data_IF_791949817241
#
_entry.id   IF_791949817241
#
_cell.length_a   1.000
_cell.length_b   1.000
_cell.length_c   1.000
_cell.angle_alpha   90.00
_cell.angle_beta   90.00
_cell.angle_gamma   90.00
#
_symmetry.space_group_name_H-M   'P 1'
#
loop_
_entity.id
_entity.type
_entity.pdbx_description
1 polymer ?
#
# COMPACT_ATOMS: atom_id res chain seq x y z
N UNK A 1 -69.70 7.76 3.45
CA UNK A 1 -68.97 9.51 3.69
C UNK A 1 -67.76 8.93 4.74
N UNK A 2 -68.69 7.89 5.61
CA UNK A 2 -67.42 7.95 6.88
C UNK A 2 -66.47 6.93 6.76
N UNK A 3 -65.84 5.95 5.91
CA UNK A 3 -65.36 4.85 5.19
C UNK A 3 -64.43 5.57 4.27
N UNK A 4 -64.52 6.88 3.40
CA UNK A 4 -63.52 7.00 2.64
C UNK A 4 -62.33 7.90 3.76
N UNK A 5 -63.05 8.66 4.85
CA UNK A 5 -62.19 9.37 5.38
C UNK A 5 -61.30 8.90 6.40
N UNK A 6 -61.83 7.39 7.00
CA UNK A 6 -60.95 6.52 7.86
C UNK A 6 -59.37 6.10 6.77
N UNK A 7 -59.49 5.76 5.57
CA UNK A 7 -59.06 5.26 4.70
C UNK A 7 -57.81 6.21 4.30
N UNK A 8 -57.89 7.41 4.32
CA UNK A 8 -57.27 8.64 3.67
C UNK A 8 -56.05 8.96 5.09
N UNK A 9 -57.05 8.70 6.09
CA UNK A 9 -56.28 9.05 7.70
C UNK A 9 -55.18 8.24 8.03
N UNK A 10 -55.76 6.66 7.40
CA UNK A 10 -54.85 5.43 7.73
C UNK A 10 -53.60 5.88 6.69
N UNK A 11 -53.63 6.17 5.17
CA UNK A 11 -52.57 6.30 4.66
C UNK A 11 -51.68 7.28 4.73
N UNK A 12 -52.30 8.29 5.31
CA UNK A 12 -51.39 9.37 5.80
C UNK A 12 -50.35 9.24 7.19
N UNK A 13 -51.04 8.19 7.74
CA UNK A 13 -50.35 7.69 9.13
C UNK A 13 -49.47 7.03 8.86
N UNK A 14 -49.69 6.18 7.72
CA UNK A 14 -48.51 4.84 6.83
C UNK A 14 -47.28 5.48 6.21
N UNK A 15 -47.81 6.36 5.58
CA UNK A 15 -46.78 7.77 5.03
C UNK A 15 -46.12 8.22 6.24
N UNK A 16 -46.35 8.35 7.53
CA UNK A 16 -45.73 9.86 8.45
C UNK A 16 -45.13 8.47 8.94
N UNK A 17 -45.37 7.01 9.13
CA UNK A 17 -44.72 5.66 9.74
C UNK A 17 -43.34 5.59 8.63
N UNK A 18 -43.54 5.32 7.74
CA UNK A 18 -42.41 5.17 6.62
C UNK A 18 -41.57 6.05 6.80
N UNK A 19 -42.11 7.51 6.10
CA UNK A 19 -41.07 8.51 7.04
C UNK A 19 -40.04 8.74 7.65
N UNK A 20 -40.87 8.33 9.26
CA UNK A 20 -40.26 8.28 10.31
C UNK A 20 -39.15 6.88 10.60
N UNK A 21 -39.46 5.97 9.69
CA UNK A 21 -38.81 4.90 9.27
C UNK A 21 -37.59 5.15 8.49
N UNK A 22 -37.91 5.48 7.42
CA UNK A 22 -36.81 6.17 6.66
C UNK A 22 -35.98 7.20 7.03
N UNK A 23 -36.10 8.20 7.90
CA UNK A 23 -35.63 9.14 8.51
C UNK A 23 -34.51 8.10 10.00
N UNK A 24 -35.23 7.11 10.58
CA UNK A 24 -34.61 6.44 11.52
C UNK A 24 -33.16 5.53 10.79
N UNK A 25 -33.30 4.84 9.52
CA UNK A 25 -32.45 4.67 8.38
C UNK A 25 -30.90 5.48 8.01
N UNK A 26 -31.58 6.68 8.36
CA UNK A 26 -30.68 7.73 7.43
C UNK A 26 -29.48 8.18 9.09
N UNK A 27 -29.98 7.58 10.29
CA UNK A 27 -28.95 8.35 10.84
C UNK A 27 -28.41 7.16 12.11
N UNK A 28 -27.81 6.33 11.07
CA UNK A 28 -26.65 5.68 11.37
C UNK A 28 -25.88 6.27 10.58
N UNK A 29 -25.82 7.76 10.95
CA UNK A 29 -24.27 8.83 10.61
C UNK A 29 -23.59 8.45 11.76
N UNK A 30 -22.15 8.01 11.31
CA UNK A 30 -21.12 8.12 11.58
C UNK A 30 -21.26 9.47 13.27
N UNK A 31 -21.95 9.03 14.25
CA UNK A 31 -21.16 9.69 15.80
C UNK A 31 -19.34 9.89 15.35
N UNK A 32 -19.07 11.22 15.60
CA UNK A 32 -17.49 11.98 15.43
C UNK A 32 -17.17 11.00 16.58
N UNK A 33 -16.67 9.86 16.31
CA UNK A 33 -15.88 8.85 17.67
C UNK A 33 -14.52 9.42 16.89
N UNK A 34 -13.80 10.23 17.94
CA UNK A 34 -12.49 10.33 16.98
C UNK A 34 -11.54 8.64 17.56
N UNK A 35 -11.58 8.26 16.65
CA UNK A 35 -10.68 6.67 16.42
C UNK A 35 -9.78 6.10 15.84
N UNK A 36 -9.32 7.88 15.09
CA UNK A 36 -8.50 7.94 14.43
C UNK A 36 -7.12 7.95 15.13
N UNK A 37 -6.15 7.49 14.74
CA UNK A 37 -4.76 7.33 15.37
C UNK A 37 -3.68 7.92 14.72
N UNK A 38 -3.13 9.12 15.31
CA UNK A 38 -2.11 9.87 14.42
C UNK A 38 -0.64 9.02 14.90
N UNK A 39 0.65 9.73 14.01
CA UNK A 39 1.27 8.90 14.50
C UNK A 39 2.41 9.42 15.65
N UNK A 40 1.91 10.42 16.24
CA UNK A 40 1.99 11.16 17.73
C UNK A 40 1.71 10.36 18.57
N UNK A 41 0.21 9.18 17.88
CA UNK A 41 -0.04 8.37 19.25
C UNK A 41 0.50 7.10 19.28
N UNK A 42 1.26 6.57 18.26
CA UNK A 42 1.54 5.60 18.58
C UNK A 42 3.46 5.75 18.63
N UNK A 43 3.96 4.61 19.76
CA UNK A 43 5.22 4.30 19.79
C UNK A 43 5.93 3.08 19.16
N UNK A 44 6.62 3.12 18.77
CA UNK A 44 7.55 1.42 18.83
C UNK A 44 8.70 1.37 19.28
N UNK A 45 9.01 0.72 19.97
CA UNK A 45 10.29 0.24 20.40
C UNK A 45 10.77 -1.16 19.99
N UNK A 46 12.18 -1.23 20.09
CA UNK A 46 12.42 -2.84 19.51
C UNK A 46 12.68 -3.44 20.81
N UNK A 47 12.19 -4.98 21.04
CA UNK A 47 12.26 -5.92 21.85
C UNK A 47 14.08 -6.17 21.69
N UNK A 48 14.65 -6.10 22.95
CA UNK A 48 16.19 -6.74 23.09
C UNK A 48 16.13 -8.14 22.84
N UNK A 49 15.35 -9.14 22.63
CA UNK A 49 15.43 -10.41 22.36
C UNK A 49 14.95 -10.82 20.60
N UNK A 50 13.96 -10.54 20.57
CA UNK A 50 12.93 -10.62 18.91
C UNK A 50 11.93 -9.86 19.25
N UNK A 51 11.62 -9.32 17.95
CA UNK A 51 10.46 -8.36 17.64
C UNK A 51 10.25 -7.29 18.43
N UNK A 52 9.09 -6.53 18.62
CA UNK A 52 8.53 -5.23 19.11
C UNK A 52 7.65 -5.25 20.17
N UNK A 53 7.52 -3.82 20.92
CA UNK A 53 6.60 -3.31 21.88
C UNK A 53 5.77 -2.32 20.69
N UNK A 54 4.24 -2.34 20.48
CA UNK A 54 4.13 -1.42 20.12
C UNK A 54 3.13 -0.45 21.08
N UNK A 55 2.71 0.51 21.59
CA UNK A 55 2.77 1.39 22.38
C UNK A 55 1.37 2.73 21.25
N UNK A 56 0.19 2.20 21.77
CA UNK A 56 -0.87 3.10 21.06
C UNK A 56 -1.68 4.00 21.99
N UNK A 57 -1.47 4.89 22.33
CA UNK A 57 -2.20 6.19 23.13
C UNK A 57 -3.52 5.67 23.32
N UNK A 58 -4.21 5.64 24.52
CA UNK A 58 -5.47 5.78 24.79
C UNK A 58 -6.36 7.08 24.50
N UNK A 59 -6.98 6.56 24.00
CA UNK A 59 -8.18 7.62 24.00
C UNK A 59 -9.86 7.64 24.57
N UNK A 60 -10.14 8.62 24.56
CA UNK A 60 -11.63 8.20 25.12
C UNK A 60 -12.61 6.95 24.38
N UNK A 61 -12.62 7.22 23.17
CA UNK A 61 -13.33 6.33 22.72
C UNK A 61 -12.83 5.43 22.01
N UNK A 62 -11.56 5.11 21.77
CA UNK A 62 -10.82 4.07 21.61
C UNK A 62 -10.75 3.07 23.25
N UNK A 63 -11.60 1.82 22.92
CA UNK A 63 -11.36 0.63 23.99
C UNK A 63 -10.88 -0.44 23.61
N UNK A 64 -10.33 -0.54 22.15
CA UNK A 64 -9.75 -1.50 21.77
C UNK A 64 -8.89 -1.19 20.90
N UNK A 65 -7.75 -2.45 20.09
CA UNK A 65 -6.94 -1.89 18.90
C UNK A 65 -6.24 -3.49 18.76
N UNK A 66 -6.57 -3.65 17.34
CA UNK A 66 -6.05 -5.16 16.81
C UNK A 66 -5.25 -4.59 15.79
N UNK A 67 -3.62 -5.01 15.44
CA UNK A 67 -3.46 -5.30 14.12
C UNK A 67 -3.88 -5.91 12.99
N UNK A 68 -4.49 -5.66 11.45
CA UNK A 68 -4.91 -6.05 10.86
C UNK A 68 -4.54 -6.29 9.34
N UNK A 69 -4.72 -6.85 8.56
CA UNK A 69 -4.40 -7.13 7.60
C UNK A 69 -5.38 -6.07 6.70
N UNK A 70 -4.80 -5.09 5.71
CA UNK A 70 -5.34 -3.90 5.58
C UNK A 70 -6.50 -4.19 4.16
N UNK A 71 -6.51 -5.18 3.65
CA UNK A 71 -7.30 -5.22 2.40
C UNK A 71 -8.75 -5.71 2.64
N UNK A 72 -9.98 -4.93 2.52
CA UNK A 72 -11.17 -5.41 2.85
C UNK A 72 -11.43 -6.93 2.17
N UNK A 73 -11.78 -7.87 2.94
CA UNK A 73 -12.46 -9.06 2.33
C UNK A 73 -13.62 -8.30 1.21
N UNK A 74 -13.15 -8.80 -0.08
CA UNK A 74 -13.87 -8.48 -1.21
C UNK A 74 -15.54 -9.11 -1.10
N UNK A 75 -16.03 -9.70 -0.33
CA UNK A 75 -17.24 -10.80 -0.06
C UNK A 75 -17.73 -9.77 1.29
N UNK A 76 -16.95 -9.07 2.45
CA UNK A 76 -17.37 -8.55 3.18
C UNK A 76 -18.19 -9.61 4.27
N UNK A 77 -18.03 -10.92 4.22
CA UNK A 77 -18.18 -11.96 5.35
C UNK A 77 -16.99 -12.33 6.56
N UNK A 78 -15.76 -12.04 6.03
CA UNK A 78 -14.76 -12.19 6.66
C UNK A 78 -13.73 -11.00 7.23
N UNK A 79 -14.79 -9.85 7.51
CA UNK A 79 -13.84 -8.92 7.95
C UNK A 79 -12.78 -8.78 8.73
N UNK A 80 -12.18 -9.59 9.16
CA UNK A 80 -11.25 -9.87 10.59
C UNK A 80 -9.85 -10.48 9.95
N UNK A 81 -9.55 -10.41 9.04
CA UNK A 81 -8.36 -10.53 8.68
C UNK A 81 -7.30 -9.84 10.17
N UNK A 82 -6.56 -10.53 10.53
CA UNK A 82 -5.85 -9.94 11.87
C UNK A 82 -4.19 -10.21 11.92
N UNK A 83 -3.20 -9.85 12.37
CA UNK A 83 -2.06 -11.00 12.27
C UNK A 83 -2.11 -11.50 13.43
N UNK A 84 -1.48 -12.39 13.06
CA UNK A 84 -1.18 -13.66 14.74
C UNK A 84 0.23 -13.65 14.96
N UNK A 85 0.77 -14.16 16.32
CA UNK A 85 1.80 -14.84 16.86
C UNK A 85 1.51 -16.62 16.60
N UNK A 86 2.61 -17.07 16.07
CA UNK A 86 2.45 -18.32 16.13
C UNK A 86 2.67 -19.21 17.67
N UNK A 87 3.55 -18.36 18.59
CA UNK A 87 4.01 -18.74 20.11
C UNK A 87 3.29 -18.03 20.53
N UNK A 88 2.84 -18.49 21.68
CA UNK A 88 2.44 -17.43 23.14
C UNK A 88 3.11 -16.14 23.54
N UNK A 89 2.35 -15.16 24.01
CA UNK A 89 3.23 -13.99 24.50
C UNK A 89 2.61 -13.44 25.60
N UNK A 90 2.91 -13.16 26.67
CA UNK A 90 2.49 -12.49 27.76
C UNK A 90 1.32 -11.60 27.45
N UNK A 91 1.83 -10.49 26.74
CA UNK A 91 1.36 -9.10 26.58
C UNK A 91 0.12 -9.56 25.73
N UNK A 92 0.22 -10.36 25.04
CA UNK A 92 -0.59 -10.70 23.91
C UNK A 92 -1.65 -11.73 24.04
N UNK A 93 -1.23 -11.72 25.79
CA UNK A 93 -1.80 -13.61 25.80
C UNK A 93 -3.25 -13.85 26.31
N UNK A 94 -3.94 -12.80 27.11
CA UNK A 94 -5.16 -12.20 27.06
C UNK A 94 -6.45 -11.75 26.70
N UNK A 95 -5.71 -11.71 25.23
CA UNK A 95 -7.29 -11.40 24.46
C UNK A 95 -7.78 -12.39 23.69
N UNK A 96 -9.06 -11.53 23.41
CA UNK A 96 -10.30 -12.85 22.72
C UNK A 96 -10.58 -11.61 21.54
N UNK A 97 -10.59 -12.61 20.41
CA UNK A 97 -10.95 -12.29 19.30
C UNK A 97 -12.16 -12.49 18.69
N UNK A 98 -12.83 -11.33 17.93
CA UNK A 98 -13.94 -12.00 17.72
C UNK A 98 -14.30 -11.64 16.44
N UNK A 99 -14.85 -12.52 15.61
CA UNK A 99 -15.63 -12.94 14.07
C UNK A 99 -17.07 -12.69 14.00
N UNK A 100 -17.28 -11.76 13.05
CA UNK A 100 -18.67 -11.26 13.34
C UNK A 100 -19.82 -11.09 14.44
N UNK A 101 -19.05 -10.74 15.19
CA UNK A 101 -19.58 -10.45 16.85
C UNK A 101 -19.62 -11.73 17.32
N UNK A 102 -18.62 -12.99 17.49
CA UNK A 102 -18.68 -13.93 18.28
C UNK A 102 -17.64 -13.96 18.31
N UNK A 103 -17.16 -14.98 19.75
CA UNK A 103 -15.84 -14.74 20.14
C UNK A 103 -15.52 -16.11 19.37
N UNK A 104 -14.23 -16.13 18.83
CA UNK A 104 -13.16 -16.79 18.12
C UNK A 104 -12.68 -18.17 19.45
N UNK A 105 -13.21 -19.04 19.31
CA UNK A 105 -12.27 -20.26 20.20
C UNK A 105 -11.69 -21.41 18.99
N UNK A 106 -11.00 -21.01 18.27
CA UNK A 106 -10.28 -21.49 17.58
C UNK A 106 -8.84 -21.61 17.42
N UNK A 107 -8.19 -22.60 17.18
CA UNK A 107 -6.25 -22.53 16.94
C UNK A 107 -6.18 -22.03 16.03
N UNK A 108 -7.03 -21.64 15.31
CA UNK A 108 -6.39 -21.15 14.03
C UNK A 108 -6.34 -19.06 14.31
N UNK A 109 -7.22 -18.59 15.54
CA UNK A 109 -7.07 -17.13 16.14
C UNK A 109 -6.18 -17.41 17.27
N UNK A 110 -5.56 -18.25 17.57
CA UNK A 110 -4.56 -17.85 18.24
C UNK A 110 -3.35 -16.89 19.07
N UNK A 111 -3.89 -16.63 19.66
CA UNK A 111 -2.90 -15.31 19.86
C UNK A 111 -2.78 -14.01 18.37
N UNK A 112 -3.84 -13.62 18.40
CA UNK A 112 -4.14 -12.77 17.59
C UNK A 112 -3.85 -11.26 18.35
N UNK A 113 -3.14 -10.12 17.44
CA UNK A 113 -2.39 -9.34 18.03
C UNK A 113 -3.40 -8.09 18.50
N UNK A 114 -4.01 -8.12 19.56
CA UNK A 114 -5.13 -7.46 19.97
C UNK A 114 -4.88 -6.86 21.52
N UNK A 115 -5.22 -5.86 21.59
CA UNK A 115 -5.33 -5.09 22.93
C UNK A 115 -6.15 -4.31 23.02
N UNK A 116 -7.26 -4.61 24.87
CA UNK A 116 -8.57 -4.53 25.03
C UNK A 116 -7.90 -3.86 26.91
N UNK A 117 -7.06 -3.78 27.06
CA UNK A 117 -6.19 -4.14 28.73
C UNK A 117 -5.43 -2.39 28.73
N UNK A 118 -5.88 -0.79 28.33
CA UNK A 118 -4.63 -0.52 28.84
C UNK A 118 -3.93 -0.05 29.91
N UNK A 119 -2.32 -0.02 29.90
CA UNK A 119 -1.77 0.31 30.74
C UNK A 119 -1.25 1.54 30.92
N UNK A 120 -1.00 1.71 32.08
CA UNK A 120 0.12 2.88 32.62
C UNK A 120 0.58 3.10 31.49
N UNK A 121 1.33 4.16 30.93
CA UNK A 121 2.01 4.76 30.15
C UNK A 121 2.92 5.96 30.44
N UNK A 122 4.44 5.67 30.49
CA UNK A 122 5.23 6.84 30.83
C UNK A 122 4.65 8.64 30.01
N UNK A 123 4.79 8.54 28.70
CA UNK A 123 4.67 9.37 27.49
C UNK A 123 3.12 9.50 27.62
N UNK A 124 2.26 8.69 27.50
CA UNK A 124 1.10 8.51 27.10
C UNK A 124 0.13 8.76 27.95
N UNK A 125 0.41 8.70 29.32
CA UNK A 125 -0.42 8.39 30.33
C UNK A 125 -1.18 6.95 30.35
N UNK A 126 -1.81 6.06 29.80
CA UNK A 126 -2.43 4.62 29.21
C UNK A 126 -2.38 4.73 27.43
N UNK A 127 -1.92 3.85 27.41
CA UNK A 127 -1.54 2.88 26.24
C UNK A 127 -1.98 1.69 26.45
N UNK A 128 -2.57 0.93 24.68
CA UNK A 128 -2.70 -0.24 24.67
C UNK A 128 -1.19 -0.87 24.10
N UNK A 129 -0.82 -2.08 24.67
CA UNK A 129 0.67 -2.83 24.30
C UNK A 129 0.41 -3.86 23.46
N UNK A 130 0.96 -3.72 22.42
CA UNK A 130 1.02 -5.19 21.75
C UNK A 130 2.03 -5.49 21.56
N UNK A 131 2.82 -6.82 21.65
CA UNK A 131 3.88 -7.14 21.40
C UNK A 131 3.86 -7.97 20.03
N UNK A 132 5.31 -7.49 18.95
CA UNK A 132 4.81 -7.87 17.38
C UNK A 132 5.77 -8.32 17.29
N UNK A 133 5.95 -9.92 16.86
CA UNK A 133 7.12 -11.03 16.49
C UNK A 133 7.56 -10.14 15.35
N UNK A 134 9.25 -11.10 15.42
CA UNK A 134 9.67 -10.38 13.94
C UNK A 134 9.03 -11.13 12.06
N UNK A 135 8.25 -12.12 12.32
CA UNK A 135 7.31 -12.75 11.54
C UNK A 135 5.83 -12.32 12.29
N UNK A 136 4.98 -11.97 11.14
CA UNK A 136 3.74 -11.90 11.84
C UNK A 136 3.10 -12.61 10.97
N UNK A 137 2.45 -13.67 10.46
CA UNK A 137 1.04 -14.57 10.42
C UNK A 137 -0.32 -13.51 9.98
N UNK A 138 -0.90 -13.57 9.19
CA UNK A 138 -1.84 -13.41 8.36
C UNK A 138 -2.85 -14.14 8.36
N UNK A 139 -4.30 -14.25 7.75
CA UNK A 139 -5.12 -15.03 6.74
C UNK A 139 -5.78 -15.95 8.00
N UNK A 140 -6.30 -17.05 7.04
CA UNK A 140 -6.27 -18.76 7.71
C UNK A 140 -6.05 -19.35 6.53
N UNK A 141 -5.99 -20.44 6.94
CA UNK A 141 -5.45 -21.82 6.16
C UNK A 141 -6.83 -22.29 5.07
N UNK A 142 -7.49 -21.69 4.89
CA UNK A 142 -8.74 -21.64 3.80
C UNK A 142 -9.02 -20.70 2.91
N UNK A 143 -8.60 -19.41 3.49
CA UNK A 143 -8.42 -17.87 2.50
C UNK A 143 -7.04 -17.74 2.91
N UNK A 144 -6.76 -16.08 2.19
CA UNK A 144 -5.51 -15.32 2.20
C UNK A 144 -4.45 -15.57 3.34
N UNK A 145 -3.68 -16.37 3.33
CA UNK A 145 -2.99 -17.28 4.40
C UNK A 145 -0.89 -16.70 3.87
N UNK A 146 -0.45 -16.05 5.14
CA UNK A 146 1.00 -15.59 4.32
C UNK A 146 1.52 -15.74 5.89
N UNK A 147 3.20 -15.18 5.72
CA UNK A 147 3.69 -14.55 6.79
C UNK A 147 4.64 -13.56 5.97
N UNK A 148 5.19 -12.28 6.81
CA UNK A 148 5.31 -11.14 6.64
C UNK A 148 6.89 -10.64 7.87
N UNK A 149 7.69 -10.88 7.27
CA UNK A 149 8.73 -10.53 7.88
C UNK A 149 8.72 -9.10 8.63
N UNK A 150 9.14 -8.77 9.89
CA UNK A 150 8.97 -6.95 10.57
C UNK A 150 10.02 -6.60 10.44
N UNK A 151 9.78 -5.23 9.35
CA UNK A 151 11.63 -4.99 9.13
C UNK A 151 11.47 -3.57 8.94
N UNK A 152 11.82 -2.24 9.33
CA UNK A 152 12.25 -1.02 8.35
C UNK A 152 11.17 -1.15 7.07
N UNK A 153 10.39 -0.28 7.04
CA UNK A 153 8.99 -0.07 5.89
C UNK A 153 8.11 -1.31 5.54
N UNK A 154 7.89 -2.39 7.01
CA UNK A 154 6.97 -2.78 6.86
C UNK A 154 5.69 -1.79 6.96
N UNK A 155 4.38 -2.57 6.23
CA UNK A 155 3.52 -1.69 6.84
C UNK A 155 2.20 -2.43 7.45
N UNK A 156 1.73 -1.73 8.38
CA UNK A 156 0.55 -2.29 9.47
C UNK A 156 -0.93 -1.48 9.71
N UNK A 157 -1.90 -2.20 9.72
CA UNK A 157 -2.73 -1.67 9.67
C UNK A 157 -3.16 -1.33 11.34
N UNK A 158 -3.55 -0.28 12.28
CA UNK A 158 -3.80 -0.94 13.59
C UNK A 158 -5.61 -0.12 13.45
N UNK A 159 -6.22 -1.44 13.32
CA UNK A 159 -7.65 -0.75 13.66
C UNK A 159 -8.01 -0.36 14.99
N UNK A 160 -8.85 0.88 15.00
CA UNK A 160 -9.19 1.00 16.40
C UNK A 160 -10.86 0.77 16.67
N UNK A 161 -11.08 0.09 18.34
CA UNK A 161 -12.54 -0.22 18.62
C UNK A 161 -13.31 1.00 19.26
N UNK A 162 -14.54 1.65 18.88
CA UNK A 162 -15.08 1.86 19.84
C UNK A 162 -15.68 0.62 21.31
N UNK A 163 -15.63 -0.69 20.80
CA UNK A 163 -15.73 -1.08 22.17
C UNK A 163 -14.60 -2.33 22.63
N UNK A 164 -14.58 -2.46 23.78
CA UNK A 164 -13.38 -3.95 24.09
C UNK A 164 -13.30 -5.28 23.33
N UNK A 165 -12.11 -5.46 23.08
CA UNK A 165 -12.12 -7.20 22.36
C UNK A 165 -12.36 -7.02 20.78
N UNK A 166 -12.19 -5.71 20.08
CA UNK A 166 -12.17 -5.65 18.54
C UNK A 166 -13.53 -5.89 18.35
N UNK A 167 -14.58 -5.89 18.96
CA UNK A 167 -15.85 -5.93 18.80
C UNK A 167 -16.34 -5.17 17.57
N UNK A 168 -17.02 -5.87 16.53
CA UNK A 168 -17.47 -4.88 15.31
C UNK A 168 -18.63 -4.79 14.89
N UNK A 169 -19.48 -4.90 16.43
CA UNK A 169 -20.68 -4.42 16.76
C UNK A 169 -21.03 -2.71 16.93
N UNK A 170 -19.25 -2.26 17.09
CA UNK A 170 -19.44 -0.86 17.52
C UNK A 170 -19.08 -0.21 16.12
N UNK A 171 -18.45 0.98 16.72
CA UNK A 171 -17.61 1.79 15.49
C UNK A 171 -16.07 1.35 15.76
N UNK A 172 -15.82 1.56 14.11
CA UNK A 172 -14.44 1.11 14.25
C UNK A 172 -13.61 1.90 13.07
N UNK A 173 -11.95 2.46 13.16
CA UNK A 173 -11.08 3.20 12.09
C UNK A 173 -10.40 2.45 11.74
N UNK A 174 -9.79 2.37 10.45
CA UNK A 174 -8.26 1.82 9.91
C UNK A 174 -7.31 2.84 10.27
N UNK A 175 -6.17 2.67 10.89
CA UNK A 175 -5.20 3.91 11.17
C UNK A 175 -3.68 3.19 10.13
N UNK A 176 -3.41 3.08 9.24
CA UNK A 176 -2.75 2.68 8.43
C UNK A 176 -0.90 3.17 9.06
N UNK A 177 -0.29 2.38 9.55
CA UNK A 177 1.36 2.74 9.48
C UNK A 177 2.43 2.11 8.91
N UNK A 178 3.34 2.98 8.66
CA UNK A 178 4.41 1.68 8.50
C UNK A 178 5.49 2.29 9.55
N UNK A 179 6.23 0.88 9.70
CA UNK A 179 6.88 0.61 10.44
C UNK A 179 8.90 1.23 10.13
N UNK A 180 8.81 2.52 10.63
CA UNK A 180 9.84 3.26 10.71
C UNK A 180 11.14 3.04 11.56
N UNK A 181 11.82 1.92 12.20
CA UNK A 181 12.58 2.08 12.94
C UNK A 181 13.84 3.26 12.73
N UNK A 182 13.86 3.98 13.32
CA UNK A 182 14.68 5.24 14.17
C UNK A 182 15.27 4.49 14.67
N UNK A 183 16.44 4.42 15.16
CA UNK A 183 17.72 4.25 15.84
C UNK A 183 17.23 5.63 17.12
N UNK A 184 16.82 5.79 18.20
CA UNK A 184 16.89 6.39 18.93
C UNK A 184 17.86 7.38 19.07
N UNK A 185 17.72 8.44 18.69
CA UNK A 185 18.68 9.32 18.53
C UNK A 185 18.29 10.43 19.13
N UNK A 186 19.03 10.91 20.38
CA UNK A 186 19.29 12.38 21.16
C UNK A 186 18.70 13.69 20.80
N UNK A 187 18.09 14.19 20.60
CA UNK A 187 17.59 15.27 20.32
C UNK A 187 18.82 16.34 20.31
N UNK A 188 19.18 16.36 18.71
CA UNK A 188 20.22 17.17 18.63
C UNK A 188 19.13 18.43 18.08
N UNK A 189 19.19 19.44 19.17
CA UNK A 189 18.12 20.44 18.92
C UNK A 189 18.80 21.16 17.33
N UNK A 190 17.79 21.51 16.61
CA UNK A 190 18.38 22.46 15.68
C UNK A 190 18.17 22.08 14.08
N UNK A 191 17.43 20.86 13.31
CA UNK A 191 17.84 20.22 12.22
C UNK A 191 16.15 20.73 11.80
N UNK A 192 15.37 21.52 10.49
CA UNK A 192 14.30 21.02 10.09
C UNK A 192 13.63 19.90 9.53
N UNK A 193 12.56 19.38 9.78
CA UNK A 193 11.89 18.18 10.51
C UNK A 193 11.63 17.95 9.15
N UNK A 194 12.26 16.50 8.62
CA UNK A 194 11.60 15.77 7.42
C UNK A 194 10.03 15.88 7.24
N UNK A 195 10.08 16.09 5.75
CA UNK A 195 8.92 16.18 5.71
C UNK A 195 8.16 15.29 5.72
N UNK A 196 6.98 15.26 6.97
CA UNK A 196 6.60 13.76 7.23
C UNK A 196 5.24 13.41 6.19
N UNK A 197 5.54 12.42 5.66
CA UNK A 197 5.02 11.27 4.71
C UNK A 197 3.90 10.87 5.81
N UNK A 198 2.54 11.82 5.04
CA UNK A 198 1.39 11.06 5.88
C UNK A 198 0.69 10.00 5.30
N UNK A 199 0.92 8.71 6.03
CA UNK A 199 0.56 7.90 5.27
C UNK A 199 -1.32 7.81 5.57
N UNK A 200 -1.60 8.28 4.16
CA UNK A 200 -3.08 8.12 4.02
C UNK A 200 -3.94 7.11 3.68
N UNK A 201 -4.96 6.51 3.92
CA UNK A 201 -5.64 5.34 2.88
C UNK A 201 -5.35 5.35 2.03
N UNK A 202 -4.46 6.12 0.84
CA UNK A 202 -4.44 6.06 -0.20
C UNK A 202 -3.56 5.21 -0.46
N UNK A 203 -2.82 4.42 -0.38
CA UNK A 203 -2.06 3.36 -0.42
C UNK A 203 -2.20 1.67 -0.40
N UNK A 204 -1.99 0.84 -1.85
CA UNK A 204 -2.44 -0.80 -1.31
C UNK A 204 -0.91 -1.08 -0.63
N UNK A 205 -1.58 -1.63 0.88
CA UNK A 205 -0.77 -2.01 1.73
C UNK A 205 0.23 -3.43 1.14
N UNK A 206 -0.92 -4.24 0.02
CA UNK A 206 0.28 -5.22 -0.86
C UNK A 206 0.92 -5.09 -1.61
N UNK A 207 0.64 -3.84 -2.39
CA UNK A 207 1.91 -3.19 -3.38
C UNK A 207 2.96 -2.70 -2.48
N UNK A 208 2.68 -2.02 -1.57
CA UNK A 208 3.57 -1.26 -0.92
C UNK A 208 4.44 -2.36 -0.18
N UNK A 209 4.14 -3.41 0.21
CA UNK A 209 4.68 -4.64 0.52
C UNK A 209 5.76 -4.99 -0.08
N UNK A 210 4.82 -5.70 -1.84
CA UNK A 210 5.51 -6.03 -2.63
C UNK A 210 6.50 -5.52 -3.66
N UNK A 211 6.36 -3.80 -3.72
CA UNK A 211 7.25 -2.60 -3.85
C UNK A 211 8.31 -2.95 -2.97
N UNK A 212 8.44 -2.39 -1.80
CA UNK A 212 9.37 -3.10 -0.85
C UNK A 212 10.39 -3.38 -0.89
N UNK A 213 10.19 -5.41 -0.88
CA UNK A 213 10.40 -5.97 -1.20
C UNK A 213 11.27 -6.12 -2.73
N UNK A 214 10.92 -5.56 -3.29
CA UNK A 214 11.41 -5.42 -4.74
C UNK A 214 12.78 -4.63 -4.92
N UNK A 215 12.24 -3.48 -4.27
CA UNK A 215 13.29 -2.47 -3.49
C UNK A 215 14.83 -3.17 -3.09
N UNK A 216 14.21 -3.86 -1.85
CA UNK A 216 15.20 -4.13 -0.81
C UNK A 216 16.21 -5.36 -1.55
N UNK A 217 15.64 -6.34 -2.10
CA UNK A 217 15.88 -7.63 -2.63
C UNK A 217 17.36 -7.00 -3.78
N UNK A 218 16.77 -5.54 -4.43
CA UNK A 218 17.84 -5.40 -5.63
C UNK A 218 18.32 -4.03 -5.25
N UNK A 219 19.01 -3.51 -4.27
CA UNK A 219 19.87 -2.64 -3.21
C UNK A 219 19.24 -1.47 -3.73
N UNK A 220 17.85 -1.19 -4.31
CA UNK A 220 16.70 -0.14 -4.28
C UNK A 220 16.25 0.71 -3.48
N UNK A 221 15.61 1.82 -3.45
CA UNK A 221 15.00 2.53 -2.33
C UNK A 221 13.55 2.15 -2.59
N UNK A 222 12.70 1.77 -1.84
CA UNK A 222 11.18 2.61 -1.99
C UNK A 222 10.86 3.99 -1.44
N UNK A 223 9.77 5.11 -2.58
CA UNK A 223 10.31 6.08 -2.34
C UNK A 223 8.50 6.13 -2.31
N UNK A 224 7.76 6.85 -1.39
CA UNK A 224 6.31 6.64 -1.47
C UNK A 224 5.86 8.23 -2.12
N UNK A 225 5.06 8.57 -3.32
CA UNK A 225 4.72 9.42 -3.94
C UNK A 225 3.19 9.88 -3.31
N UNK A 226 3.08 11.30 -3.30
CA UNK A 226 1.96 11.97 -3.21
C UNK A 226 0.93 11.60 -4.30
N UNK A 227 1.08 10.76 -5.47
CA UNK A 227 0.81 11.19 -6.81
C UNK A 227 1.13 11.84 -7.42
N UNK A 228 0.26 12.96 -8.26
CA UNK A 228 0.52 13.94 -9.16
C UNK A 228 0.97 15.25 -8.32
N UNK A 229 1.03 15.43 -7.61
CA UNK A 229 1.82 16.73 -7.04
C UNK A 229 3.34 16.07 -6.45
N UNK A 230 3.94 15.22 -6.36
CA UNK A 230 4.95 14.93 -6.09
C UNK A 230 6.00 13.67 -7.00
N UNK A 231 5.27 12.72 -8.12
CA UNK A 231 5.89 11.43 -8.65
C UNK A 231 6.81 12.57 -9.51
N UNK A 232 6.98 13.57 -10.12
CA UNK A 232 8.24 13.87 -10.77
C UNK A 232 9.53 14.46 -9.95
N UNK A 233 9.10 15.04 -8.52
CA UNK A 233 9.95 14.73 -7.36
C UNK A 233 10.79 13.66 -7.22
N UNK A 234 9.68 12.47 -6.71
CA UNK A 234 10.08 11.46 -6.57
C UNK A 234 10.92 10.85 -7.70
N UNK A 235 10.31 10.82 -8.92
CA UNK A 235 11.78 9.89 -10.21
C UNK A 235 12.76 11.27 -10.12
N UNK A 236 13.13 12.23 -10.03
CA UNK A 236 14.19 12.82 -9.45
C UNK A 236 15.21 12.09 -8.21
N UNK A 237 14.56 12.12 -7.19
CA UNK A 237 15.21 11.69 -5.98
C UNK A 237 15.72 10.58 -6.52
N UNK A 238 15.21 9.32 -7.38
CA UNK A 238 15.64 7.83 -7.43
C UNK A 238 16.85 8.23 -8.28
N UNK A 239 16.61 9.79 -9.69
CA UNK A 239 17.74 9.82 -10.31
C UNK A 239 18.94 10.60 -9.38
N UNK A 240 18.60 10.84 -8.74
CA UNK A 240 19.62 11.76 -7.99
C UNK A 240 21.04 10.73 -6.96
N UNK A 241 20.68 9.35 -6.80
CA UNK A 241 21.89 8.24 -6.34
C UNK A 241 23.01 7.96 -7.53
N UNK A 242 22.66 8.26 -8.80
CA UNK A 242 23.39 7.86 -10.05
C UNK A 242 24.24 9.13 -10.04
N UNK A 243 25.43 8.68 -10.41
CA UNK A 243 26.95 9.25 -10.05
C UNK A 243 27.01 9.80 -11.86
N UNK A 244 26.96 11.00 -12.22
CA UNK A 244 27.02 11.46 -13.66
C UNK A 244 28.34 11.86 -14.44
N UNK A 245 29.42 11.08 -13.83
CA UNK A 245 30.56 10.59 -14.39
C UNK A 245 30.27 9.28 -15.02
N UNK A 246 29.26 9.14 -15.21
CA UNK A 246 29.44 7.53 -15.43
C UNK A 246 28.49 7.27 -17.01
N UNK A 247 28.85 6.25 -17.52
CA UNK A 247 27.30 5.40 -18.27
C UNK A 247 26.53 5.69 -17.42
N UNK A 248 25.25 5.62 -17.97
CA UNK A 248 24.01 5.94 -17.10
C UNK A 248 22.85 4.87 -18.09
N UNK A 249 22.19 3.79 -17.75
CA UNK A 249 21.32 2.87 -18.36
C UNK A 249 20.11 3.27 -17.01
N UNK A 250 19.04 4.31 -17.51
CA UNK A 250 17.64 3.78 -16.73
C UNK A 250 16.31 3.40 -17.56
N UNK A 251 15.80 2.37 -17.07
CA UNK A 251 14.87 1.97 -17.89
C UNK A 251 13.22 2.04 -16.65
N UNK A 252 12.07 3.27 -17.24
CA UNK A 252 11.26 3.23 -16.39
C UNK A 252 10.32 2.22 -16.74
N UNK A 253 9.50 1.22 -15.67
CA UNK A 253 8.44 0.34 -15.51
C UNK A 253 7.37 1.04 -15.14
N UNK A 254 6.13 1.74 -15.79
CA UNK A 254 5.37 2.48 -15.65
C UNK A 254 4.14 1.76 -15.77
N UNK A 255 3.06 1.32 -14.57
CA UNK A 255 2.11 1.04 -14.91
C UNK A 255 1.21 2.01 -15.25
N UNK A 256 0.14 1.33 -16.60
CA UNK A 256 -0.32 2.49 -17.21
C UNK A 256 -1.96 1.75 -17.20
N UNK A 257 -2.00 1.34 -16.02
CA UNK A 257 -4.17 1.08 -15.82
C UNK A 257 -4.42 2.18 -15.26
N UNK A 258 -5.59 2.21 -15.02
CA UNK A 258 -6.57 3.10 -15.43
C UNK A 258 -6.59 4.31 -14.00
N UNK A 259 -6.14 3.80 -12.84
CA UNK A 259 -5.64 4.35 -11.73
C UNK A 259 -4.68 5.20 -11.57
N UNK A 260 -3.66 4.92 -12.36
CA UNK A 260 -2.36 5.70 -12.76
C UNK A 260 -2.55 6.93 -13.84
N UNK A 261 -3.81 7.19 -14.21
CA UNK A 261 -4.20 8.10 -15.46
C UNK A 261 -3.91 9.97 -14.96
N UNK A 262 -3.86 10.43 -13.39
CA UNK A 262 -3.49 11.74 -13.37
C UNK A 262 -1.96 11.78 -13.26
N UNK A 263 -1.19 10.85 -12.58
CA UNK A 263 -0.06 10.52 -12.49
C UNK A 263 0.94 10.26 -13.83
N UNK A 264 0.56 9.64 -14.97
CA UNK A 264 0.95 9.71 -15.97
C UNK A 264 0.36 10.90 -16.94
N UNK A 265 -0.47 11.78 -16.67
CA UNK A 265 -0.72 13.14 -17.02
C UNK A 265 0.15 13.68 -16.72
N UNK A 266 0.77 13.78 -15.29
CA UNK A 266 1.88 15.01 -15.20
C UNK A 266 3.18 14.52 -15.38
N UNK A 267 3.74 13.50 -15.60
CA UNK A 267 4.84 12.47 -15.44
C UNK A 267 5.13 12.85 -17.43
N UNK A 268 4.14 13.07 -18.63
CA UNK A 268 4.12 13.06 -19.60
C UNK A 268 4.35 14.83 -19.68
N UNK A 269 3.70 15.77 -18.92
CA UNK A 269 4.03 17.29 -19.10
C UNK A 269 4.99 17.52 -18.12
N UNK A 270 5.67 17.01 -16.97
CA UNK A 270 6.85 17.99 -16.53
C UNK A 270 8.13 17.02 -16.15
N UNK A 271 8.07 16.09 -16.45
CA UNK A 271 9.01 14.93 -16.39
C UNK A 271 10.10 14.83 -16.86
N UNK A 272 9.67 15.49 -18.63
CA UNK A 272 11.18 15.56 -19.66
C UNK A 272 11.64 17.30 -19.35
N UNK A 273 10.90 18.09 -18.89
CA UNK A 273 11.17 19.35 -18.77
C UNK A 273 12.60 19.63 -16.88
N UNK A 274 12.18 18.29 -16.47
CA UNK A 274 13.38 18.06 -15.07
C UNK A 274 14.21 17.27 -15.27
N UNK A 275 14.06 16.13 -16.07
CA UNK A 275 15.21 15.70 -16.80
C UNK A 275 16.00 16.61 -17.59
N UNK A 276 15.61 17.34 -18.38
CA UNK A 276 16.55 18.71 -19.19
C UNK A 276 17.20 18.67 -18.41
N UNK A 277 16.67 19.99 -17.07
CA UNK A 277 17.07 20.67 -16.32
C UNK A 277 18.58 20.05 -15.68
N UNK A 278 18.10 18.99 -15.54
CA UNK A 278 19.22 18.27 -14.57
C UNK A 278 20.76 16.95 -15.10
N UNK A 279 19.81 17.09 -16.69
CA UNK A 279 20.79 16.17 -17.26
C UNK A 279 22.05 16.89 -17.96
N UNK A 280 21.79 17.97 -18.72
CA UNK A 280 22.62 19.18 -18.80
C UNK A 280 23.73 18.71 -19.34
N UNK A 281 24.20 18.17 -17.94
CA UNK A 281 26.23 17.55 -17.96
C UNK A 281 25.87 15.95 -17.76
N UNK A 282 24.55 15.27 -18.31
CA UNK A 282 25.18 14.11 -18.54
C UNK A 282 25.09 13.50 -20.05
N UNK A 283 26.37 13.61 -20.10
CA UNK A 283 26.42 13.31 -21.86
C UNK A 283 26.43 11.75 -22.19
N UNK A 284 26.15 10.83 -21.35
CA UNK A 284 26.61 8.92 -21.43
C UNK A 284 25.24 8.38 -21.11
N UNK A 285 23.80 8.59 -20.87
CA UNK A 285 22.20 8.77 -20.66
C UNK A 285 21.77 7.77 -21.68
N UNK A 286 20.87 6.57 -21.06
CA UNK A 286 20.55 5.90 -22.40
C UNK A 286 18.93 5.71 -21.00
N UNK A 287 18.07 6.19 -21.85
CA UNK A 287 16.85 6.02 -21.11
C UNK A 287 15.96 5.31 -21.90
N UNK A 288 15.17 3.51 -20.82
CA UNK A 288 14.02 2.74 -22.10
C UNK A 288 12.83 2.92 -21.06
N UNK A 289 11.86 2.72 -21.71
CA UNK A 289 10.36 2.95 -21.25
C UNK A 289 9.95 1.36 -21.38
N UNK A 290 9.43 0.48 -20.70
CA UNK A 290 8.32 -0.42 -19.97
C UNK A 290 6.88 0.15 -19.80
N UNK A 291 5.67 -0.38 -20.20
CA UNK A 291 4.27 0.21 -19.93
C UNK A 291 4.05 -1.10 -19.50
N UNK A 292 3.30 -1.31 -18.16
CA UNK A 292 2.31 -2.29 -17.92
C UNK A 292 1.29 -2.17 -17.65
N UNK A 293 0.49 -3.28 -17.90
CA UNK A 293 -1.05 -3.57 -17.90
C UNK A 293 -1.50 -5.12 -17.34
N UNK A 294 -2.98 -5.50 -17.24
CA UNK A 294 -3.28 -6.67 -16.83
C UNK A 294 -2.95 -7.58 -18.28
N UNK A 295 -3.27 -9.32 -18.06
CA UNK A 295 -3.44 -9.78 -18.81
C UNK A 295 -4.62 -9.44 -20.11
N UNK A 296 -5.67 -9.12 -19.59
CA UNK A 296 -6.86 -9.04 -20.04
C UNK A 296 -6.46 -7.03 -21.00
N UNK A 297 -6.03 -6.47 -20.88
CA UNK A 297 -5.35 -5.37 -21.94
C UNK A 297 -4.87 -5.83 -23.30
N UNK A 298 -5.08 -5.04 -24.00
CA UNK A 298 -4.23 -4.95 -25.25
C UNK A 298 -2.54 -5.27 -25.34
N UNK A 299 -1.73 -4.80 -24.44
CA UNK A 299 -0.87 -4.33 -24.30
C UNK A 299 0.02 -6.11 -24.55
N UNK A 300 0.95 -5.71 -25.72
CA UNK A 300 1.92 -7.67 -26.08
C UNK A 300 2.88 -7.32 -26.39
N UNK A 301 3.88 -7.57 -26.06
CA UNK A 301 5.53 -7.59 -26.30
C UNK A 301 5.83 -9.32 -25.52
N UNK A 302 6.30 -10.32 -26.83
CA UNK A 302 6.51 -11.82 -26.09
C UNK A 302 6.17 -12.52 -25.18
N UNK A 303 4.28 -12.34 -25.69
CA UNK A 303 3.45 -13.23 -24.89
C UNK A 303 3.39 -11.98 -22.84
N UNK A 304 4.01 -11.17 -23.09
CA UNK A 304 3.81 -10.44 -21.53
C UNK A 304 2.94 -9.36 -21.99
N UNK A 305 2.07 -8.76 -21.02
CA UNK A 305 1.24 -7.70 -21.06
C UNK A 305 1.85 -6.60 -21.18
N UNK A 306 3.13 -6.45 -21.47
CA UNK A 306 3.57 -5.20 -21.57
C UNK A 306 3.82 -4.43 -23.26
N UNK A 307 4.31 -3.10 -23.01
CA UNK A 307 4.88 -2.41 -24.24
C UNK A 307 6.11 -1.99 -23.55
N UNK A 308 6.92 -2.35 -25.20
CA UNK A 308 8.62 -1.75 -24.53
C UNK A 308 8.67 -1.14 -25.43
N UNK A 309 9.52 -0.09 -25.27
CA UNK A 309 10.19 0.99 -25.93
C UNK A 309 12.09 0.97 -25.32
N UNK A 310 12.94 0.54 -26.38
CA UNK A 310 14.12 0.12 -26.37
C UNK A 310 14.96 1.73 -25.83
N UNK A 311 16.51 1.59 -25.55
CA UNK A 311 17.09 2.89 -24.94
C UNK A 311 17.11 3.70 -26.10
N UNK A 312 17.07 4.73 -25.65
CA UNK A 312 17.45 6.16 -26.71
C UNK A 312 18.05 7.18 -25.87
N UNK A 313 18.97 7.80 -26.42
CA UNK A 313 19.82 8.77 -25.77
C UNK A 313 18.71 10.38 -26.11
N UNK A 314 18.06 10.31 -26.78
CA UNK A 314 16.93 11.36 -27.64
C UNK A 314 15.80 11.56 -26.73
N UNK A 315 16.05 12.53 -25.42
CA UNK A 315 14.57 12.66 -24.52
C UNK A 315 13.39 13.08 -25.58
N UNK A 316 13.37 13.54 -26.96
CA UNK A 316 11.96 14.00 -27.30
C UNK A 316 11.72 12.55 -28.12
N UNK A 317 12.45 11.21 -28.32
CA UNK A 317 11.98 10.06 -28.53
C UNK A 317 11.29 9.23 -27.23
N UNK A 318 11.95 9.86 -26.03
CA UNK A 318 11.36 9.12 -24.93
C UNK A 318 9.86 9.82 -25.11
N UNK A 319 9.85 10.80 -24.69
CA UNK A 319 8.36 12.07 -25.17
C UNK A 319 7.56 11.38 -25.58
N UNK A 320 7.88 10.94 -27.09
CA UNK A 320 6.93 10.51 -28.11
C UNK A 320 6.73 9.12 -27.49
N UNK A 321 7.03 8.24 -27.12
CA UNK A 321 7.21 7.01 -26.71
C UNK A 321 5.70 6.87 -25.22
N UNK A 322 6.24 8.00 -24.24
CA UNK A 322 5.55 8.20 -23.28
C UNK A 322 3.70 8.68 -23.55
N UNK A 323 3.93 8.97 -24.85
CA UNK A 323 2.66 9.68 -25.34
C UNK A 323 1.95 9.00 -26.44
N UNK A 324 2.64 7.61 -26.93
CA UNK A 324 1.79 6.81 -27.49
C UNK A 324 1.11 6.10 -27.17
N UNK A 325 0.34 6.05 -25.90
CA UNK A 325 -0.62 5.26 -25.40
C UNK A 325 -1.58 6.58 -24.77
N UNK A 326 -2.81 6.08 -24.76
CA UNK A 326 -3.99 6.37 -24.12
C UNK A 326 -4.21 5.59 -22.93
N UNK A 327 -5.02 6.16 -21.97
CA UNK A 327 -5.79 5.69 -20.74
C UNK A 327 -6.81 6.42 -20.56
N UNK A 328 -8.19 5.99 -20.67
CA UNK A 328 -9.56 5.78 -19.99
C UNK A 328 -9.86 5.59 -19.26
N UNK A 329 -9.07 4.92 -18.04
CA UNK A 329 -9.45 5.21 -16.61
C UNK A 329 -10.39 3.64 -16.22
N UNK A 330 -10.23 2.72 -17.33
CA UNK A 330 -10.91 1.21 -17.40
C UNK A 330 -9.67 0.19 -17.58
N UNK A 331 -8.59 0.56 -17.49
CA UNK A 331 -7.72 -0.52 -18.10
C UNK A 331 -6.88 -1.18 -16.56
N UNK A 332 -6.78 -2.31 -16.79
CA UNK A 332 -6.43 -3.14 -15.43
C UNK A 332 -7.81 -3.77 -15.45
N UNK A 333 -7.96 -5.29 -14.98
CA UNK A 333 -9.17 -6.07 -14.57
C UNK A 333 -9.18 -6.28 -13.38
N UNK A 334 -8.81 -6.73 -12.55
CA UNK A 334 -8.72 -6.98 -11.19
C UNK A 334 -7.13 -6.07 -10.15
N UNK A 335 -6.90 -6.01 -9.16
CA UNK A 335 -6.06 -5.33 -8.08
C UNK A 335 -4.97 -5.34 -8.84
N UNK A 336 -4.46 -7.12 -8.55
CA UNK A 336 -2.95 -7.71 -8.92
C UNK A 336 -2.71 -6.83 -10.56
N UNK A 337 -1.65 -6.50 -10.55
CA UNK A 337 -1.31 -5.90 -12.51
C UNK A 337 0.10 -6.70 -12.60
N UNK A 338 0.75 -6.51 -13.61
CA UNK A 338 1.32 -7.46 -14.21
C UNK A 338 3.10 -7.06 -14.09
N UNK A 339 3.58 -6.59 -12.78
CA UNK A 339 4.71 -6.36 -12.08
C UNK A 339 6.09 -6.68 -12.32
N UNK A 340 6.10 -7.90 -12.26
CA UNK A 340 6.98 -8.99 -12.26
C UNK A 340 7.13 -9.32 -13.71
N UNK A 341 6.05 -9.32 -14.94
CA UNK A 341 6.18 -9.24 -16.02
C UNK A 341 7.13 -7.75 -17.17
N UNK A 342 6.83 -6.83 -16.30
CA UNK A 342 7.14 -5.30 -16.29
C UNK A 342 8.98 -5.53 -16.05
N UNK A 343 9.14 -6.13 -15.35
CA UNK A 343 10.88 -6.17 -14.74
C UNK A 343 11.29 -7.25 -15.31
N UNK A 344 10.93 -8.52 -15.70
CA UNK A 344 11.39 -9.22 -16.53
C UNK A 344 11.53 -9.10 -17.89
N UNK A 345 10.89 -8.36 -18.04
CA UNK A 345 10.88 -7.11 -19.88
C UNK A 345 11.88 -6.18 -19.43
N UNK A 346 11.95 -5.45 -18.83
CA UNK A 346 12.98 -4.24 -18.27
C UNK A 346 13.90 -5.03 -18.53
N UNK A 347 14.61 -6.06 -17.53
CA UNK A 347 15.85 -6.63 -17.34
C UNK A 347 16.33 -7.51 -19.06
N UNK A 348 15.67 -8.18 -19.77
CA UNK A 348 16.04 -9.57 -20.02
C UNK A 348 16.01 -8.31 -21.74
N UNK A 349 15.38 -7.95 -22.14
CA UNK A 349 15.14 -7.40 -23.63
C UNK A 349 15.58 -5.89 -23.69
N UNK A 350 16.18 -5.58 -22.83
CA UNK A 350 17.07 -4.39 -23.14
C UNK A 350 18.90 -4.57 -23.33
N UNK A 351 19.46 -4.09 -24.13
CA UNK A 351 20.55 -4.00 -24.16
C UNK A 351 21.59 -2.95 -23.51
N UNK A 352 21.04 -3.60 -21.99
CA UNK A 352 21.74 -3.10 -21.05
C UNK A 352 23.69 -2.94 -21.12
N UNK A 353 24.19 -1.68 -21.18
CA UNK A 353 25.70 -1.39 -21.21
C UNK A 353 26.23 -1.87 -20.17
N UNK A 354 27.42 -3.02 -19.88
CA UNK A 354 27.98 -3.85 -19.08
C UNK A 354 28.79 -2.82 -18.51
N UNK A 355 29.02 -1.47 -19.11
CA UNK A 355 30.34 -0.70 -17.95
C UNK A 355 28.72 0.60 -17.49
N UNK A 356 27.60 0.22 -17.54
CA UNK A 356 26.59 1.68 -17.04
C UNK A 356 26.46 1.41 -16.08
N UNK A 357 25.79 2.22 -14.72
CA UNK A 357 25.45 2.31 -14.05
C UNK A 357 23.70 2.10 -14.30
N UNK A 358 23.05 0.90 -14.08
CA UNK A 358 22.07 0.33 -14.10
C UNK A 358 20.73 0.44 -13.41
N UNK A 359 20.08 0.98 -13.66
CA UNK A 359 18.83 1.30 -13.06
C UNK A 359 17.44 0.91 -13.36
N UNK A 360 16.34 0.42 -13.07
CA UNK A 360 15.44 0.48 -13.21
C UNK A 360 14.41 1.12 -12.08
N UNK A 361 13.59 2.37 -12.46
CA UNK A 361 12.12 2.73 -11.88
C UNK A 361 11.06 2.09 -12.41
N UNK A 362 10.73 1.61 -10.70
CA UNK A 362 9.35 1.20 -10.76
C UNK A 362 8.36 1.77 -10.65
N UNK A 363 7.29 2.29 -11.07
CA UNK A 363 6.47 3.06 -10.61
C UNK A 363 4.75 2.52 -10.49
N UNK A 364 3.74 2.34 -9.60
CA UNK A 364 2.64 1.75 -9.71
C UNK A 364 2.15 1.97 -8.46
N UNK A 365 0.42 1.78 -8.49
CA UNK A 365 -0.05 1.71 -7.20
C UNK A 365 -0.64 0.07 -6.66
N UNK A 366 -0.52 -1.06 -7.68
CA UNK A 366 -0.65 -1.92 -7.37
C UNK A 366 -0.09 -3.31 -6.92
N UNK A 367 -0.39 -3.98 -6.74
CA UNK A 367 0.56 -5.06 -6.56
C UNK A 367 0.60 -6.21 -7.61
N UNK A 368 1.96 -6.97 -7.57
CA UNK A 368 1.99 -8.33 -8.63
C UNK A 368 1.43 -9.26 -8.72
N UNK A 369 1.07 -9.66 -9.19
CA UNK A 369 0.27 -11.02 -9.59
C UNK A 369 0.70 -12.05 -8.41
N UNK A 370 0.24 -13.12 -7.59
CA UNK A 370 0.87 -13.61 -6.47
C UNK A 370 1.01 -15.19 -7.31
N UNK A 371 0.73 -15.34 -8.73
CA UNK A 371 0.97 -16.63 -9.23
C UNK A 371 0.81 -15.95 -10.94
N UNK A 372 1.97 -16.52 -11.47
CA UNK A 372 2.15 -15.66 -13.24
C UNK A 372 0.61 -16.44 -13.73
N UNK A 373 0.30 -15.26 -14.78
CA UNK A 373 -0.56 -15.55 -15.42
C UNK A 373 -0.42 -15.82 -17.07
N UNK A 374 -0.90 -16.67 -17.56
CA UNK A 374 -0.89 -16.65 -19.26
C UNK A 374 0.33 -16.82 -20.11
N UNK A 375 1.33 -16.42 -19.34
CA UNK A 375 2.68 -16.41 -20.06
C UNK A 375 3.26 -17.91 -20.01
N UNK A 376 4.25 -18.59 -21.08
CA UNK A 376 5.02 -19.43 -20.85
C UNK A 376 5.97 -19.16 -19.95
N UNK A 377 6.56 -17.73 -19.75
CA UNK A 377 7.21 -17.48 -18.85
C UNK A 377 6.50 -16.81 -17.27
N UNK A 378 7.45 -18.08 -16.50
CA UNK A 378 6.95 -17.63 -15.00
C UNK A 378 7.53 -16.56 -14.56
N UNK A 379 7.10 -15.37 -14.42
CA UNK A 379 7.54 -14.12 -14.17
C UNK A 379 7.10 -14.20 -12.35
N UNK A 380 8.06 -14.36 -11.77
CA UNK A 380 8.07 -14.21 -10.21
C UNK A 380 9.39 -13.68 -9.72
N UNK A 381 8.88 -13.47 -8.31
CA UNK A 381 10.39 -12.60 -7.37
C UNK A 381 11.44 -13.06 -7.42
N UNK A 382 11.49 -14.31 -7.37
CA UNK A 382 13.17 -15.08 -7.56
C UNK A 382 13.80 -15.20 -8.57
N UNK A 383 12.88 -15.04 -9.71
CA UNK A 383 13.28 -14.71 -11.23
C UNK A 383 13.47 -13.11 -11.23
N UNK A 384 13.13 -12.39 -10.83
CA UNK A 384 13.26 -11.41 -11.01
C UNK A 384 14.71 -10.99 -10.14
N UNK A 385 14.73 -10.97 -8.95
CA UNK A 385 16.21 -10.86 -7.86
C UNK A 385 16.68 -11.55 -8.84
N UNK A 386 16.87 -13.01 -9.24
CA UNK A 386 18.15 -13.96 -9.90
C UNK A 386 18.84 -12.85 -10.52
N UNK A 387 18.03 -12.78 -11.64
CA UNK A 387 18.11 -11.89 -13.20
C UNK A 387 18.60 -10.10 -13.05
N UNK A 388 18.35 -9.45 -11.94
CA UNK A 388 18.95 -8.66 -11.47
C UNK A 388 20.70 -8.18 -10.95
N UNK A 389 20.13 -9.49 -10.00
CA UNK A 389 21.41 -9.53 -9.40
C UNK A 389 22.58 -9.99 -10.53
N UNK A 390 22.84 -10.86 -11.59
CA UNK A 390 23.20 -11.35 -12.63
C UNK A 390 23.78 -10.23 -13.22
N UNK A 391 23.09 -9.30 -13.37
CA UNK A 391 23.32 -8.06 -14.22
C UNK A 391 24.11 -6.98 -13.58
N UNK A 392 23.91 -6.70 -12.51
CA UNK A 392 24.33 -5.84 -11.26
C UNK A 392 22.79 -4.48 -12.05
N UNK A 393 21.71 -4.59 -11.68
CA UNK A 393 20.75 -3.62 -11.93
C UNK A 393 19.79 -3.34 -10.35
N UNK A 394 20.15 -2.30 -10.67
CA UNK A 394 19.25 -1.59 -9.23
C UNK A 394 17.84 -1.83 -9.52
N UNK A 395 17.39 -1.83 -8.48
CA UNK A 395 15.01 -1.36 -8.72
C UNK A 395 14.73 -0.40 -7.70
N UNK A 396 15.01 0.71 -8.16
CA UNK A 396 14.18 1.83 -7.17
C UNK A 396 12.76 1.71 -7.70
N UNK A 397 11.96 1.44 -6.90
CA UNK A 397 10.24 1.16 -6.80
C UNK A 397 9.80 2.73 -6.32
N UNK A 398 8.87 3.32 -6.76
CA UNK A 398 7.95 4.47 -6.30
C UNK A 398 6.30 4.47 -6.36
N UNK A 399 5.78 3.98 -5.41
CA UNK A 399 4.29 3.64 -4.92
C UNK A 399 3.70 5.25 -4.86
N UNK A 400 2.41 5.29 -5.81
CA UNK A 400 1.60 6.08 -5.60
C UNK A 400 0.09 6.15 -4.95
N UNK A 401 -0.45 6.70 -4.68
CA UNK A 401 -1.72 6.33 -3.65
C UNK A 401 -2.56 5.46 -5.07
N UNK A 402 -3.33 4.49 -4.35
CA UNK A 402 -4.46 3.84 -4.81
C UNK A 402 -5.64 4.99 -4.93
N UNK A 403 -6.22 5.41 -6.04
CA UNK A 403 -7.26 6.32 -6.39
C UNK A 403 -8.51 5.49 -6.49
N UNK A 404 -9.06 4.51 -5.80
CA UNK A 404 -9.86 3.73 -5.62
C UNK A 404 -11.13 4.13 -5.70
N UNK A 405 -11.40 5.39 -5.22
CA UNK A 405 -12.78 6.37 -5.29
C UNK A 405 -13.36 6.61 -6.27
N UNK A 406 -12.26 7.06 -7.25
CA UNK A 406 -12.73 7.75 -8.67
C UNK A 406 -13.30 6.30 -9.78
N UNK A 407 -13.14 5.14 -9.61
CA UNK A 407 -13.63 3.76 -10.23
C UNK A 407 -14.80 3.49 -9.76
N UNK A 408 -15.44 4.33 -9.14
CA UNK A 408 -17.31 4.26 -8.72
C UNK A 408 -18.28 5.25 -9.12
N UNK A 409 -17.54 6.26 -9.78
CA UNK A 409 -18.53 7.81 -10.11
C UNK A 409 -18.82 7.70 -11.77
#
# INVERSE_FOLDING_TARGET
MKTVFKLKSMKKLILLICVILCITSVYAENSDLDLIIEQKDVRLEKDENSGYHLYVRKKPNINSVILVETTKDPTGQEANYAYRAEEYNEINGDEKRILNGEFLNSEYAKYSLIDSTPEKDAEFGEAFHIYIPMELSFGYPWARNGKIPVEKGTFINIRSFEKPYADYTGGFADNPFMFNFEERRVPVENQPEPEKVILTDSYNPTATYAFGNIAKENKGKLIYSAGPDSIVTDVMESLASLNQDERIDVVFCIDATGSMKDDIDVLRKKLISEIRAKFTDWKNIRIGLVLYRDYVDSFRYNGLPIKLFGFTSNLDSFVKNLNSFTINGLEGGDIPEAVYEALYGAITYFDWDVSAQKKIILIGDAEPHSKPRGSSIKCTSELINSLSNEKNIQIDTIITPDNVTDRRS
#
